data_IF_695467925632
#
_entry.id   IF_695467925632
#
_cell.length_a   1.000
_cell.length_b   1.000
_cell.length_c   1.000
_cell.angle_alpha   90.00
_cell.angle_beta   90.00
_cell.angle_gamma   90.00
#
_symmetry.space_group_name_H-M   'P 1'
#
loop_
_entity.id
_entity.type
_entity.pdbx_description
1 polymer ?
#
# COMPACT_ATOMS: atom_id res chain seq x y z
N UNK A 1 13.03 -9.79 -0.01
CA UNK A 1 12.68 -8.52 0.46
C UNK A 1 12.95 -7.41 1.24
N UNK A 2 14.09 -6.94 1.03
CA UNK A 2 14.44 -5.28 2.07
C UNK A 2 13.68 -4.17 1.56
N UNK A 3 12.86 -4.46 0.77
CA UNK A 3 12.04 -2.92 0.49
C UNK A 3 13.03 -1.96 -0.36
N UNK A 4 14.22 -2.17 -0.87
CA UNK A 4 15.21 -1.05 -1.83
C UNK A 4 14.78 -0.99 -3.42
N UNK A 5 14.25 -2.74 -3.79
CA UNK A 5 13.75 -2.94 -5.16
C UNK A 5 12.67 -2.16 -5.83
N UNK A 6 12.59 -1.33 -6.63
CA UNK A 6 11.36 -0.45 -7.03
C UNK A 6 10.43 -1.37 -7.73
N UNK A 7 9.14 -1.48 -7.63
CA UNK A 7 8.43 -1.99 -9.25
C UNK A 7 8.43 -0.88 -9.90
N UNK A 8 8.19 -1.27 -11.16
CA UNK A 8 7.85 -0.21 -12.11
C UNK A 8 6.63 0.49 -12.38
N UNK A 9 5.69 0.41 -11.75
CA UNK A 9 4.47 1.09 -11.91
C UNK A 9 4.34 1.95 -10.22
N UNK A 10 3.95 3.05 -10.66
CA UNK A 10 3.59 3.92 -9.80
C UNK A 10 1.77 4.58 -10.02
N UNK A 11 1.44 4.76 -8.54
CA UNK A 11 -0.07 4.86 -8.92
C UNK A 11 -0.61 6.73 -8.56
N UNK A 12 -0.91 7.31 -9.02
CA UNK A 12 -1.29 8.46 -9.06
C UNK A 12 -2.36 8.77 -8.06
N UNK A 13 -2.18 10.01 -7.51
CA UNK A 13 -3.33 10.56 -6.46
C UNK A 13 -3.23 12.07 -6.44
N UNK A 14 -4.51 12.82 -5.99
CA UNK A 14 -4.27 13.87 -5.74
C UNK A 14 -3.88 13.86 -4.02
N UNK A 15 -3.74 15.21 -3.86
CA UNK A 15 -3.32 16.00 -2.39
C UNK A 15 -4.31 15.48 -1.78
N UNK A 16 -5.07 15.27 -0.35
CA UNK A 16 -6.40 14.86 -0.17
C UNK A 16 -7.01 13.63 -0.33
N UNK A 17 -6.34 12.74 -1.38
CA UNK A 17 -7.16 11.49 -1.43
C UNK A 17 -6.54 10.74 -0.60
N UNK A 18 -7.72 9.47 0.20
CA UNK A 18 -8.02 8.49 0.67
C UNK A 18 -6.82 7.33 0.43
N UNK A 19 -5.76 7.13 0.69
CA UNK A 19 -4.63 6.06 0.01
C UNK A 19 -5.44 4.67 1.46
N UNK A 20 -5.58 3.46 0.62
CA UNK A 20 -6.22 2.64 1.64
C UNK A 20 -5.01 0.91 1.15
N UNK A 21 -4.42 0.87 2.25
CA UNK A 21 -3.84 -0.91 2.25
C UNK A 21 -4.47 -1.57 2.44
N UNK A 22 -4.00 -2.54 1.83
CA UNK A 22 -4.95 -3.83 2.33
C UNK A 22 -3.40 -4.80 2.73
N UNK A 23 -3.99 -5.03 3.82
CA UNK A 23 -2.87 -6.36 4.64
C UNK A 23 -3.92 -7.50 4.26
N UNK A 24 -2.67 -8.67 4.08
CA UNK A 24 -3.20 -10.62 3.74
C UNK A 24 -2.31 -10.89 3.99
N UNK A 25 -2.31 -12.11 4.90
CA UNK A 25 -1.60 -13.32 5.66
C UNK A 25 -1.40 -13.71 4.34
N UNK A 26 -1.75 -13.82 3.05
CA UNK A 26 -1.32 -14.49 1.96
C UNK A 26 -1.60 -13.59 1.04
N UNK A 27 -0.41 -13.34 0.48
CA UNK A 27 -0.43 -12.10 -0.54
C UNK A 27 -0.62 -12.22 -1.77
N UNK A 28 -1.10 -13.40 -2.15
CA UNK A 28 -2.06 -14.03 -3.50
C UNK A 28 -3.47 -13.72 -3.30
N UNK A 29 -4.03 -13.62 -2.07
CA UNK A 29 -5.37 -13.91 -1.14
C UNK A 29 -6.24 -15.44 -1.75
N UNK A 30 -4.63 -16.02 -1.60
CA UNK A 30 -5.32 -17.85 -2.12
C UNK A 30 -6.25 -18.52 -0.44
N UNK A 31 -5.85 -17.86 0.38
CA UNK A 31 -7.07 -17.51 2.16
C UNK A 31 -7.18 -16.20 2.78
N UNK A 32 -7.81 -16.02 3.25
CA UNK A 32 -8.48 -14.73 4.29
C UNK A 32 -7.66 -14.71 4.98
N UNK A 33 -7.63 -13.73 5.77
CA UNK A 33 -6.54 -12.94 6.86
C UNK A 33 -6.06 -11.83 6.40
N UNK A 34 -5.32 -10.88 7.96
CA UNK A 34 -4.70 -9.66 7.34
C UNK A 34 -3.73 -9.79 8.09
N UNK A 35 -3.99 -10.08 9.57
CA UNK A 35 -2.62 -10.67 10.55
C UNK A 35 -3.15 -11.59 11.84
N UNK A 36 -2.30 -12.34 12.26
CA UNK A 36 -2.85 -13.41 13.32
C UNK A 36 -3.28 -12.44 14.32
N UNK A 37 -4.46 -12.56 14.81
CA UNK A 37 -5.05 -11.78 16.17
C UNK A 37 -4.17 -11.64 17.66
N UNK A 38 -3.08 -12.58 17.75
CA UNK A 38 -2.38 -12.53 18.71
C UNK A 38 -1.19 -11.32 18.64
N UNK A 39 -1.37 -10.99 17.60
CA UNK A 39 -0.04 -9.54 16.88
C UNK A 39 -1.04 -8.26 17.48
N UNK A 40 -1.50 -8.11 18.09
CA UNK A 40 -1.53 -6.90 19.22
C UNK A 40 -0.69 -5.41 19.29
N UNK A 41 -0.89 -4.50 18.26
CA UNK A 41 0.36 -2.90 18.69
C UNK A 41 -0.46 -2.56 17.61
N UNK A 42 0.01 -1.07 17.64
CA UNK A 42 0.27 0.09 16.97
C UNK A 42 -0.12 -0.13 15.08
N UNK A 43 -0.51 0.67 14.68
CA UNK A 43 -0.22 1.16 13.21
C UNK A 43 0.61 2.52 13.07
N UNK A 44 1.25 2.56 11.78
CA UNK A 44 1.11 3.97 11.83
C UNK A 44 1.79 4.04 10.17
N UNK A 45 1.52 5.23 9.35
CA UNK A 45 1.41 5.56 7.91
C UNK A 45 2.63 6.93 8.22
N UNK A 46 4.16 6.51 7.16
CA UNK A 46 4.89 7.15 6.66
C UNK A 46 5.08 7.42 5.29
N UNK A 47 5.32 8.79 4.92
CA UNK A 47 5.53 9.14 3.23
C UNK A 47 6.85 10.02 3.25
N UNK A 48 7.44 9.73 2.53
CA UNK A 48 9.09 10.18 2.11
C UNK A 48 8.92 10.28 0.14
N UNK A 49 9.35 11.99 -0.09
CA UNK A 49 9.64 12.09 -1.38
C UNK A 49 10.61 11.87 -1.79
N UNK A 50 10.59 11.39 -3.15
CA UNK A 50 11.95 11.02 -3.89
C UNK A 50 12.07 11.61 -5.15
N UNK A 51 13.38 11.56 -5.42
CA UNK A 51 12.89 12.13 -7.30
C UNK A 51 12.48 11.49 -8.21
N UNK A 52 12.72 9.56 -8.12
CA UNK A 52 11.85 9.14 -8.88
C UNK A 52 11.64 7.86 -8.11
N UNK A 53 10.13 8.00 -7.94
CA UNK A 53 10.05 6.39 -7.11
C UNK A 53 9.86 4.84 -7.85
N UNK A 54 10.26 4.95 -9.35
CA UNK A 54 10.76 3.75 -9.73
C UNK A 54 12.62 3.11 -9.58
N UNK A 55 13.23 3.98 -8.83
CA UNK A 55 14.14 3.28 -8.89
C UNK A 55 14.38 3.02 -7.63
N UNK A 56 15.61 1.71 -7.38
CA UNK A 56 16.16 1.03 -6.43
C UNK A 56 16.83 2.33 -5.57
N UNK A 57 16.76 1.56 -4.10
CA UNK A 57 17.80 2.11 -2.69
C UNK A 57 16.90 3.92 -2.67
N UNK A 58 15.72 3.35 -2.75
CA UNK A 58 15.16 5.08 -1.97
C UNK A 58 14.42 4.65 -0.89
N UNK A 59 14.49 3.61 -0.16
CA UNK A 59 13.71 3.23 0.91
C UNK A 59 13.98 3.89 2.29
N UNK A 60 15.37 3.21 2.47
CA UNK A 60 16.02 3.58 3.58
C UNK A 60 16.85 4.98 3.83
N UNK A 61 16.74 5.61 4.97
CA UNK A 61 17.67 6.79 5.70
C UNK A 61 16.58 7.50 5.54
N UNK A 62 17.28 8.95 5.56
CA UNK A 62 16.24 10.23 5.70
C UNK A 62 14.98 10.65 4.86
N UNK A 63 13.90 11.32 5.29
CA UNK A 63 13.10 11.76 4.52
C UNK A 63 12.10 11.38 4.79
N UNK A 64 11.52 10.48 5.55
CA UNK A 64 10.27 10.05 6.11
C UNK A 64 9.49 11.17 6.85
N UNK A 65 8.34 11.13 6.80
CA UNK A 65 7.55 11.99 7.67
C UNK A 65 6.25 11.06 8.35
N UNK A 66 6.26 10.97 9.33
CA UNK A 66 4.72 10.19 9.61
C UNK A 66 2.98 11.26 9.70
N UNK A 67 2.06 10.83 8.30
CA UNK A 67 1.17 11.11 8.29
C UNK A 67 -0.18 10.50 9.12
N UNK A 68 -0.12 9.46 10.08
CA UNK A 68 -0.93 8.75 10.43
C UNK A 68 -0.25 7.82 11.64
N UNK A 69 -1.19 7.54 12.99
CA UNK A 69 -0.93 6.94 13.77
C UNK A 69 -1.87 6.34 14.47
N UNK A 70 -2.48 4.83 14.80
CA UNK A 70 -3.36 4.56 15.82
C UNK A 70 -2.19 3.49 17.25
N UNK A 71 -2.06 3.97 18.37
CA UNK A 71 -1.96 2.90 19.21
C UNK A 71 -2.81 2.27 19.93
N UNK A 72 -3.29 2.03 21.27
CA UNK A 72 -4.64 1.69 21.84
C UNK A 72 -5.33 2.73 21.51
N UNK A 73 -6.91 2.20 21.23
CA UNK A 73 -7.86 2.93 21.47
C UNK A 73 -8.33 2.65 22.89
N UNK A 74 -8.81 3.21 23.93
CA UNK A 74 -9.15 2.93 24.98
C UNK A 74 -10.75 2.77 25.19
N UNK A 75 -11.08 3.57 24.67
CA UNK A 75 -12.32 3.81 24.47
C UNK A 75 -13.60 2.78 23.91
N UNK A 76 -12.95 2.13 22.79
CA UNK A 76 -13.03 0.94 22.20
C UNK A 76 -12.62 -0.43 22.35
N UNK A 77 -11.38 -0.24 23.49
CA UNK A 77 -10.55 -1.36 24.03
C UNK A 77 -9.53 -2.02 23.43
N UNK A 78 -9.56 -1.88 21.56
CA UNK A 78 -8.91 -2.21 21.23
C UNK A 78 -7.26 -1.43 20.52
N UNK A 79 -6.93 -2.52 19.99
CA UNK A 79 -5.23 -1.99 19.28
C UNK A 79 -5.62 -1.63 17.72
N UNK A 80 -5.14 -1.07 17.18
CA UNK A 80 -4.93 -0.82 15.54
C UNK A 80 -5.07 -2.15 14.89
N UNK A 81 -4.01 -2.89 15.20
CA UNK A 81 -4.22 -4.34 14.31
C UNK A 81 -5.32 -4.98 14.52
N UNK A 82 -6.17 -4.60 15.52
CA UNK A 82 -7.26 -5.51 15.77
C UNK A 82 -8.37 -4.69 14.87
N UNK A 83 -8.59 -3.35 14.87
CA UNK A 83 -9.43 -2.88 14.24
C UNK A 83 -9.17 -2.57 12.75
N UNK A 84 -7.96 -3.36 12.19
CA UNK A 84 -7.40 -4.08 10.99
C UNK A 84 -8.39 -5.05 10.84
N UNK A 85 -8.25 -5.97 11.78
CA UNK A 85 -8.65 -7.28 11.01
C UNK A 85 -9.95 -7.35 10.94
N UNK A 86 -10.27 -6.51 12.05
CA UNK A 86 -12.17 -5.97 12.19
C UNK A 86 -12.52 -5.39 10.92
N UNK A 87 -11.60 -4.86 10.14
CA UNK A 87 -11.80 -4.56 8.94
C UNK A 87 -11.38 -4.93 7.68
N UNK A 88 -10.88 -5.98 7.89
CA UNK A 88 -10.60 -6.63 6.73
C UNK A 88 -9.55 -6.49 6.05
N UNK A 89 -8.31 -6.22 6.77
CA UNK A 89 -6.99 -5.68 6.60
C UNK A 89 -7.02 -4.09 5.94
N UNK A 90 -8.43 -3.73 5.87
CA UNK A 90 -8.15 -2.43 5.23
C UNK A 90 -7.67 -1.04 6.25
N UNK A 91 -6.77 -0.39 5.89
CA UNK A 91 -5.94 0.51 6.64
C UNK A 91 -6.22 1.86 5.37
N UNK A 92 -6.54 2.73 6.31
CA UNK A 92 -6.70 3.97 4.94
C UNK A 92 -6.50 5.22 6.10
N UNK A 93 -5.74 5.97 5.15
CA UNK A 93 -5.15 7.59 5.73
C UNK A 93 -5.26 8.55 4.43
N UNK A 94 -5.23 9.53 4.83
CA UNK A 94 -5.30 10.64 4.34
C UNK A 94 -4.39 11.53 3.88
N UNK A 95 -3.74 11.68 2.58
CA UNK A 95 -2.69 11.97 1.76
C UNK A 95 -2.82 13.88 2.38
N UNK A 96 -1.64 14.96 3.47
CA UNK A 96 -1.74 15.50 3.75
C UNK A 96 -1.79 16.63 2.19
N UNK A 97 -3.19 17.67 2.90
CA UNK A 97 -3.38 18.49 1.62
C UNK A 97 -2.78 19.56 1.15
N UNK A 98 -1.55 20.01 1.50
CA UNK A 98 -0.65 21.27 1.61
C UNK A 98 1.05 20.38 1.02
N UNK A 99 1.17 19.42 1.18
CA UNK A 99 3.00 18.63 0.66
C UNK A 99 2.84 18.88 -0.92
N UNK A 100 3.92 19.28 -1.04
CA UNK A 100 4.48 19.39 -2.19
C UNK A 100 4.05 18.08 -3.48
N UNK A 101 3.77 18.51 -4.70
CA UNK A 101 3.83 17.90 -5.67
C UNK A 101 4.55 16.79 -6.03
N UNK A 102 4.91 15.50 -6.74
CA UNK A 102 5.96 14.92 -6.88
C UNK A 102 6.16 13.14 -6.63
N UNK A 103 6.62 12.50 -7.07
CA UNK A 103 7.16 11.00 -6.59
C UNK A 103 6.87 11.09 -5.01
N UNK A 104 6.50 9.77 -4.43
CA UNK A 104 6.65 9.33 -2.98
C UNK A 104 6.47 7.90 -2.52
N UNK A 105 7.38 7.49 -2.00
CA UNK A 105 7.01 6.56 -0.99
C UNK A 105 6.34 6.64 0.00
N UNK A 106 5.22 5.49 0.19
CA UNK A 106 4.25 5.47 1.55
C UNK A 106 4.85 4.10 2.55
N UNK A 107 4.82 3.71 3.15
CA UNK A 107 5.41 2.88 3.98
C UNK A 107 4.19 2.91 5.33
N UNK A 108 3.15 2.45 5.26
CA UNK A 108 2.24 1.70 6.23
C UNK A 108 3.22 0.25 7.17
N UNK A 109 2.65 0.72 8.00
CA UNK A 109 3.60 -0.23 8.98
C UNK A 109 2.51 -0.28 10.38
N UNK A 110 2.98 -1.92 10.30
CA UNK A 110 2.29 -2.55 11.74
C UNK A 110 3.38 -3.42 12.70
N UNK A 111 3.09 -2.80 14.07
CA UNK A 111 4.14 -3.48 14.96
C UNK A 111 3.18 -4.00 15.91
N UNK A 112 3.62 -5.58 15.82
CA UNK A 112 2.97 -6.17 16.76
C UNK A 112 3.92 -6.58 18.66
N UNK A 113 3.41 -6.49 19.44
CA UNK A 113 3.82 -6.62 20.37
C UNK A 113 3.56 -7.58 21.39
N UNK A 114 3.50 -8.88 20.89
CA UNK A 114 3.43 -10.33 21.48
C UNK A 114 4.70 -11.21 22.18
N UNK A 115 5.81 -10.50 21.63
CA UNK A 115 6.88 -11.02 22.43
C UNK A 115 7.70 -9.32 22.51
N UNK A 116 7.27 -8.19 22.54
CA UNK A 116 8.11 -7.02 22.81
C UNK A 116 8.70 -7.19 24.49
N UNK A 117 8.41 -7.53 25.45
CA UNK A 117 8.25 -7.78 26.57
C UNK A 117 9.49 -9.33 27.35
N UNK A 118 9.73 -9.80 26.22
CA UNK A 118 10.35 -11.34 26.50
C UNK A 118 11.88 -10.96 26.42
N UNK A 119 12.67 -12.13 26.84
CA UNK A 119 14.27 -11.99 27.32
C UNK A 119 14.34 -13.24 26.27
N UNK A 120 15.36 -12.74 24.78
CA UNK A 120 15.40 -11.24 24.48
C UNK A 120 13.70 -10.92 23.73
N UNK A 121 13.84 -9.75 24.11
CA UNK A 121 12.87 -8.79 23.21
C UNK A 121 12.92 -9.33 21.39
N UNK A 122 11.66 -9.09 21.44
CA UNK A 122 11.05 -9.65 19.85
C UNK A 122 9.81 -8.84 19.63
N UNK A 123 9.84 -7.27 19.45
CA UNK A 123 8.61 -6.48 19.09
C UNK A 123 9.11 -6.82 17.07
N UNK A 124 7.69 -7.15 16.49
CA UNK A 124 8.16 -7.59 15.19
C UNK A 124 7.56 -6.51 13.95
N UNK A 125 7.79 -6.17 13.24
CA UNK A 125 7.44 -4.93 12.48
C UNK A 125 7.07 -5.59 11.08
N UNK A 126 5.90 -5.31 10.53
CA UNK A 126 5.22 -5.40 9.21
C UNK A 126 5.11 -4.45 8.47
N UNK A 127 5.71 -4.18 7.36
CA UNK A 127 6.01 -3.16 6.58
C UNK A 127 6.01 -3.43 5.24
N UNK A 128 5.83 -2.25 4.37
CA UNK A 128 5.99 -2.51 2.62
C UNK A 128 5.77 -0.83 2.25
N UNK A 129 6.18 -0.56 1.32
CA UNK A 129 6.41 0.19 0.46
C UNK A 129 5.40 0.40 -0.67
N UNK A 130 4.49 1.38 -0.89
CA UNK A 130 3.78 1.98 -1.96
C UNK A 130 4.41 3.00 -2.37
N UNK A 131 4.48 3.29 -3.97
CA UNK A 131 5.03 4.41 -5.03
C UNK A 131 4.04 4.85 -5.25
N UNK A 132 4.06 6.39 -5.02
CA UNK A 132 2.92 7.25 -5.05
C UNK A 132 3.07 8.31 -5.88
N UNK A 133 3.25 8.90 -7.03
CA UNK A 133 2.63 10.41 -7.28
C UNK A 133 2.00 11.40 -6.91
N UNK A 134 2.22 11.71 -6.79
CA UNK A 134 1.12 13.14 -5.65
C UNK A 134 0.64 14.15 -6.26
N UNK A 135 -0.20 14.39 -7.43
CA UNK A 135 -0.89 15.50 -7.62
C UNK A 135 -1.32 16.52 -6.76
N UNK A 136 -0.50 17.68 -6.86
CA UNK A 136 -0.54 19.23 -6.13
C UNK A 136 -0.20 20.19 -5.95
N UNK A 137 -0.47 21.21 -5.55
CA UNK A 137 -0.05 22.74 -5.50
C UNK A 137 0.59 22.91 -4.80
N UNK A 138 0.50 22.44 -3.37
CA UNK A 138 1.12 22.45 -2.40
C UNK A 138 2.89 22.48 -2.44
N UNK A 139 3.47 23.09 -1.75
CA UNK A 139 4.66 23.66 -1.39
C UNK A 139 5.26 22.99 0.22
N UNK A 140 4.51 22.50 0.65
CA UNK A 140 5.10 21.84 2.31
C UNK A 140 6.03 21.25 2.64
N UNK A 141 7.22 21.29 3.22
CA UNK A 141 7.95 19.92 2.85
C UNK A 141 8.17 19.72 4.67
N UNK A 142 7.54 18.50 5.04
CA UNK A 142 7.42 18.26 6.35
C UNK A 142 8.80 18.17 7.04
N UNK A 143 9.00 18.32 8.45
CA UNK A 143 10.26 17.98 8.99
C UNK A 143 10.48 15.96 8.68
N UNK A 144 11.55 15.21 8.68
CA UNK A 144 11.46 14.31 8.14
C UNK A 144 13.12 13.85 9.38
N UNK A 145 12.46 12.42 9.47
CA UNK A 145 13.53 11.37 10.03
C UNK A 145 14.13 10.67 9.29
N UNK A 146 15.14 9.86 9.73
CA UNK A 146 15.55 8.12 9.16
C UNK A 146 15.24 7.24 9.56
N UNK A 147 14.51 6.11 8.59
CA UNK A 147 14.07 4.91 8.94
C UNK A 147 15.30 4.50 8.51
N UNK A 148 16.15 3.90 8.76
CA UNK A 148 16.58 2.55 8.18
C UNK A 148 17.04 1.32 9.45
N UNK A 149 18.26 0.91 9.36
CA UNK A 149 18.34 -0.48 10.10
C UNK A 149 18.56 0.52 11.77
N UNK A 150 19.32 1.50 11.96
CA UNK A 150 19.19 2.11 13.34
C UNK A 150 18.15 2.83 13.64
N UNK A 151 17.23 2.87 13.25
CA UNK A 151 16.11 3.81 13.36
C UNK A 151 15.57 3.51 15.23
N UNK A 152 15.24 2.05 15.29
CA UNK A 152 14.63 1.46 16.42
C UNK A 152 15.52 0.90 17.07
N UNK A 153 15.84 1.45 18.60
CA UNK A 153 16.07 1.12 19.93
C UNK A 153 15.45 -0.15 20.28
N UNK A 154 15.75 -0.79 20.55
CA UNK A 154 14.82 -2.12 21.00
C UNK A 154 14.57 -1.86 22.79
N UNK A 155 15.40 -0.78 23.26
CA UNK A 155 15.20 -0.49 24.60
C UNK A 155 13.71 0.54 24.95
N UNK A 156 13.63 0.59 23.53
CA UNK A 156 12.64 1.98 24.05
C UNK A 156 11.44 1.43 24.08
N UNK A 157 10.89 1.90 25.28
CA UNK A 157 9.42 1.80 26.20
C UNK A 157 8.28 1.34 25.43
N UNK A 158 8.08 1.92 24.32
CA UNK A 158 7.11 1.15 22.96
C UNK A 158 7.28 0.12 22.66
N UNK A 159 9.17 -0.83 22.37
CA UNK A 159 9.22 -1.88 22.16
C UNK A 159 9.56 -2.87 22.89
N UNK A 160 9.58 -2.18 23.86
CA UNK A 160 9.37 -2.83 25.37
C UNK A 160 7.92 -3.08 25.68
N UNK A 161 6.78 -2.27 25.50
CA UNK A 161 5.80 -2.51 25.81
C UNK A 161 5.27 -4.13 26.56
N UNK A 162 4.66 -4.44 27.43
CA UNK A 162 3.92 -5.54 27.70
C UNK A 162 2.01 -5.55 28.08
N UNK A 163 2.08 -6.12 26.86
CA UNK A 163 0.41 -5.80 26.19
C UNK A 163 -0.26 -6.89 26.99
N UNK A 164 0.02 -7.44 28.22
CA UNK A 164 -0.44 -8.56 28.96
C UNK A 164 -0.93 -8.62 30.33
N UNK A 165 -0.15 -7.31 30.50
CA UNK A 165 -0.29 -6.20 31.66
C UNK A 165 -1.46 -5.88 32.04
N UNK A 166 -2.66 -6.82 33.40
CA UNK A 166 -3.35 -5.97 33.97
C UNK A 166 -3.67 -5.14 35.28
N UNK A 167 -4.02 -3.56 35.41
CA UNK A 167 -4.50 -3.43 34.21
C UNK A 167 -3.09 -2.93 33.27
N UNK A 168 -3.74 -2.85 31.79
CA UNK A 168 -2.82 -2.03 30.95
C UNK A 168 -1.93 -0.88 31.37
N UNK A 169 -0.85 -0.54 31.18
CA UNK A 169 -0.49 0.56 31.46
C UNK A 169 -0.66 1.51 30.24
N UNK A 170 -1.91 2.50 30.25
CA UNK A 170 -1.76 3.58 29.70
C UNK A 170 -1.56 4.89 29.81
N UNK A 171 -1.19 5.65 28.94
CA UNK A 171 -1.49 5.86 27.59
C UNK A 171 -0.34 4.78 27.08
N UNK A 172 -0.16 3.80 25.79
CA UNK A 172 0.78 3.01 25.12
C UNK A 172 1.76 4.39 24.60
N UNK A 173 3.32 4.10 25.00
CA UNK A 173 3.95 4.76 24.16
C UNK A 173 4.41 5.06 22.88
N UNK A 174 4.22 6.80 22.33
CA UNK A 174 4.32 6.54 21.22
C UNK A 174 6.08 6.48 20.78
N UNK A 175 6.05 6.05 19.52
CA UNK A 175 7.25 5.69 19.20
C UNK A 175 7.43 6.42 17.28
N UNK A 176 8.52 6.74 16.85
CA UNK A 176 8.87 7.65 15.74
C UNK A 176 8.41 9.12 16.01
N UNK A 177 8.59 9.90 15.18
CA UNK A 177 8.21 11.68 14.99
C UNK A 177 6.43 12.01 15.46
N UNK A 178 6.36 12.59 15.68
CA UNK A 178 5.26 13.02 15.71
C UNK A 178 4.05 13.21 14.35
N UNK A 179 3.26 12.76 14.41
CA UNK A 179 1.97 12.88 12.99
C UNK A 179 2.29 14.16 12.37
N UNK A 180 2.66 14.61 11.29
CA UNK A 180 2.84 15.80 10.81
C UNK A 180 1.38 16.46 10.20
N UNK A 181 0.92 17.44 10.81
CA UNK A 181 -0.58 18.28 10.50
C UNK A 181 -0.18 19.56 9.73
N UNK A 182 -1.41 19.77 8.86
CA UNK A 182 -0.87 20.82 7.43
C UNK A 182 -0.46 22.29 8.09
N UNK A 183 0.04 22.81 7.71
CA UNK A 183 0.10 24.18 7.64
C UNK A 183 1.28 24.46 9.01
N UNK A 184 2.05 23.28 9.44
CA UNK A 184 2.87 23.31 10.64
C UNK A 184 4.39 23.11 10.05
N UNK A 185 4.86 22.69 8.41
CA UNK A 185 5.54 22.84 7.79
C UNK A 185 6.54 24.27 7.26
N UNK A 186 7.63 24.54 7.38
CA UNK A 186 8.25 25.29 6.81
C UNK A 186 8.07 25.88 5.66
N UNK A 187 7.33 26.70 5.22
CA UNK A 187 7.32 26.80 4.16
C UNK A 187 8.95 27.91 3.49
N UNK A 188 9.15 27.41 2.56
CA UNK A 188 10.90 27.91 2.12
C UNK A 188 10.42 29.54 1.48
N UNK A 189 10.71 30.60 2.42
CA UNK A 189 10.50 31.62 2.53
C UNK A 189 10.37 32.69 1.10
N UNK A 190 9.90 32.69 0.06
CA UNK A 190 9.92 34.06 -1.12
C UNK A 190 8.59 33.78 -1.93
N UNK A 191 7.88 35.34 -1.23
CA UNK A 191 6.53 35.69 -1.97
C UNK A 191 7.00 36.09 -3.65
N UNK A 192 7.05 35.25 -4.66
CA UNK A 192 6.72 35.45 -5.55
C UNK A 192 5.79 34.29 -6.12
N UNK A 193 4.83 34.54 -6.34
CA UNK A 193 3.97 33.98 -7.50
C UNK A 193 4.39 33.07 -8.24
N UNK A 194 5.31 32.42 -8.18
CA UNK A 194 5.57 31.00 -8.90
C UNK A 194 4.62 30.19 -9.03
N UNK A 195 3.22 30.31 -9.66
CA UNK A 195 2.21 29.27 -9.69
C UNK A 195 3.01 28.10 -9.69
N UNK A 196 2.88 26.63 -8.55
CA UNK A 196 3.49 25.49 -8.76
C UNK A 196 3.52 25.24 -10.06
N UNK A 197 4.41 24.67 -11.29
CA UNK A 197 4.08 24.16 -12.41
C UNK A 197 3.41 22.79 -11.79
N UNK A 198 2.34 22.34 -12.14
CA UNK A 198 1.16 21.34 -11.52
C UNK A 198 2.49 19.88 -12.33
N UNK A 199 3.03 19.28 -11.06
CA UNK A 199 3.80 17.77 -11.45
C UNK A 199 2.81 17.17 -12.01
N UNK A 200 3.15 16.59 -13.03
CA UNK A 200 2.57 15.31 -14.14
C UNK A 200 3.70 14.22 -13.90
N UNK A 201 2.98 13.42 -13.67
CA UNK A 201 3.94 12.03 -13.30
C UNK A 201 3.90 11.22 -15.00
N UNK A 202 5.53 11.23 -15.07
CA UNK A 202 5.97 10.71 -16.48
C UNK A 202 6.77 9.38 -16.51
N UNK A 203 6.62 8.95 -14.92
CA UNK A 203 7.48 7.75 -14.81
C UNK A 203 6.47 6.82 -14.02
N UNK A 204 6.30 5.55 -13.92
CA UNK A 204 5.53 4.33 -13.91
C UNK A 204 4.61 4.84 -14.47
N UNK A 205 4.18 4.80 -15.49
CA UNK A 205 3.11 4.72 -15.98
C UNK A 205 2.95 3.54 -16.99
N UNK A 206 1.61 2.75 -17.15
CA UNK A 206 1.26 1.80 -17.74
C UNK A 206 1.91 1.79 -19.10
N UNK A 207 2.63 0.81 -19.20
CA UNK A 207 2.79 1.06 -21.32
C UNK A 207 2.50 1.04 -21.61
N UNK A 208 2.14 1.62 -22.66
CA UNK A 208 1.36 2.33 -24.33
C UNK A 208 1.26 0.69 -24.77
N UNK A 209 0.05 0.49 -25.07
CA UNK A 209 -0.26 -1.08 -25.83
C UNK A 209 -0.42 -2.38 -25.31
N UNK A 210 -0.21 -1.83 -23.57
CA UNK A 210 -0.21 -3.30 -22.91
C UNK A 210 -1.71 -3.54 -22.30
N UNK A 211 -2.26 -4.73 -22.83
CA UNK A 211 -3.32 -5.17 -22.92
C UNK A 211 -3.54 -6.79 -21.72
N UNK A 212 -2.33 -6.56 -21.28
CA UNK A 212 -3.02 -6.98 -19.47
C UNK A 212 -1.87 -6.84 -18.71
N UNK A 213 -2.08 -6.58 -17.78
CA UNK A 213 -1.00 -6.26 -16.30
C UNK A 213 -1.41 -7.06 -15.32
N UNK A 214 -0.03 -7.69 -15.35
CA UNK A 214 0.50 -8.45 -14.13
C UNK A 214 1.49 -8.01 -13.28
N UNK A 215 0.97 -6.77 -12.23
CA UNK A 215 2.15 -6.38 -11.13
C UNK A 215 3.21 -5.83 -12.11
N UNK A 216 4.27 -6.05 -12.56
CA UNK A 216 5.26 -4.96 -13.37
C UNK A 216 5.20 -5.75 -14.54
N UNK A 217 4.89 -7.00 -14.95
CA UNK A 217 4.61 -7.34 -16.60
C UNK A 217 3.67 -6.57 -16.65
N UNK A 218 3.53 -6.74 -18.50
CA UNK A 218 2.74 -6.25 -19.57
C UNK A 218 3.03 -7.39 -20.50
N UNK A 219 1.11 -7.80 -20.75
CA UNK A 219 1.85 -8.47 -22.06
C UNK A 219 0.84 -7.65 -23.28
N UNK A 220 1.63 -8.01 -24.05
CA UNK A 220 1.90 -7.02 -25.40
C UNK A 220 0.52 -7.84 -26.69
N UNK A 221 -0.10 -6.81 -27.46
CA UNK A 221 -0.47 -7.87 -28.55
C UNK A 221 0.17 -8.43 -29.15
N UNK A 222 -0.32 -9.85 -29.44
CA UNK A 222 0.46 -10.63 -30.78
C UNK A 222 0.69 -10.23 -32.15
N UNK A 223 1.08 -10.44 -33.02
CA UNK A 223 1.18 -10.31 -34.50
C UNK A 223 -0.35 -10.90 -34.96
N UNK A 224 -0.88 -9.72 -35.70
CA UNK A 224 -2.23 -10.46 -36.64
C UNK A 224 -1.32 -11.42 -37.59
N UNK A 225 -2.58 -12.38 -38.31
CA UNK A 225 -2.52 -13.44 -39.11
C UNK A 225 -3.30 -13.83 -40.06
N UNK A 226 -2.99 -13.98 -40.85
CA UNK A 226 -4.56 -14.48 -41.93
C UNK A 226 -3.85 -16.10 -43.05
N UNK A 227 -2.71 -16.75 -42.43
CA UNK A 227 -2.14 -17.60 -42.93
C UNK A 227 -1.52 -18.93 -41.99
N UNK A 228 -1.74 -20.28 -41.90
CA UNK A 228 -1.09 -21.09 -41.20
C UNK A 228 0.16 -20.81 -40.26
N UNK A 229 1.26 -20.35 -41.52
CA UNK A 229 2.24 -19.77 -41.02
C UNK A 229 2.57 -18.84 -39.74
N UNK A 230 1.76 -17.54 -39.98
CA UNK A 230 1.48 -16.42 -39.28
C UNK A 230 0.60 -16.77 -38.39
N UNK A 231 -0.24 -17.87 -38.05
CA UNK A 231 -1.05 -18.09 -36.67
C UNK A 231 0.28 -18.85 -35.59
N UNK A 232 0.55 -19.99 -36.44
CA UNK A 232 1.89 -20.52 -35.77
C UNK A 232 2.93 -19.84 -34.95
N UNK A 233 3.20 -18.69 -35.91
CA UNK A 233 4.42 -17.93 -35.36
C UNK A 233 3.54 -16.89 -34.36
N UNK A 234 2.15 -16.50 -34.31
CA UNK A 234 1.72 -15.70 -33.45
C UNK A 234 1.64 -16.52 -31.98
N UNK A 235 1.25 -17.83 -32.39
CA UNK A 235 0.93 -18.55 -31.11
C UNK A 235 2.32 -18.67 -30.30
N UNK A 236 3.31 -18.70 -31.11
CA UNK A 236 4.20 -18.56 -30.50
C UNK A 236 4.82 -17.80 -29.85
N UNK A 237 4.87 -15.95 -30.20
CA UNK A 237 5.23 -15.28 -29.58
C UNK A 237 4.29 -15.14 -28.49
N UNK A 238 2.58 -15.31 -28.48
CA UNK A 238 1.92 -15.56 -27.07
C UNK A 238 2.34 -16.24 -26.23
N UNK A 239 2.99 -17.53 -26.33
CA UNK A 239 3.55 -18.21 -25.46
C UNK A 239 4.86 -17.58 -25.04
N UNK A 240 5.52 -17.57 -25.37
CA UNK A 240 6.82 -16.77 -25.48
C UNK A 240 6.31 -15.41 -24.13
N UNK A 241 5.76 -14.98 -24.25
CA UNK A 241 5.02 -13.61 -22.85
C UNK A 241 4.30 -14.79 -22.05
N UNK A 242 3.69 -15.62 -22.15
CA UNK A 242 3.15 -16.22 -21.24
C UNK A 242 4.24 -16.92 -19.88
N UNK A 243 5.65 -17.51 -20.87
CA UNK A 243 6.68 -17.90 -20.20
C UNK A 243 7.06 -16.81 -19.07
N UNK A 244 7.20 -15.94 -19.19
CA UNK A 244 7.81 -14.70 -18.94
C UNK A 244 6.55 -14.30 -17.76
N UNK A 245 5.58 -14.15 -17.75
CA UNK A 245 4.95 -13.87 -16.98
C UNK A 245 4.77 -14.88 -16.13
N UNK A 246 4.76 -16.43 -15.92
CA UNK A 246 4.96 -17.18 -15.53
C UNK A 246 5.97 -17.07 -14.13
N UNK A 247 7.15 -16.89 -14.96
CA UNK A 247 8.54 -17.14 -14.09
C UNK A 247 8.92 -15.64 -13.92
N UNK A 248 8.24 -15.13 -13.69
CA UNK A 248 8.51 -12.85 -13.29
C UNK A 248 7.30 -12.96 -12.23
N UNK A 249 6.68 -14.20 -11.83
CA UNK A 249 5.09 -13.64 -11.22
C UNK A 249 5.53 -13.03 -9.40
N UNK A 250 5.35 -12.30 -8.70
CA UNK A 250 5.61 -11.25 -7.39
C UNK A 250 4.78 -11.98 -6.31
N UNK A 251 5.11 -12.29 -5.15
CA UNK A 251 4.37 -12.89 -4.08
C UNK A 251 2.75 -12.84 -4.17
N UNK A 252 2.34 -11.84 -5.00
CA UNK A 252 1.00 -11.17 -4.85
C UNK A 252 0.15 -12.19 -5.81
N UNK A 253 0.83 -13.53 -6.94
CA UNK A 253 0.23 -14.07 -7.30
C UNK A 253 -0.07 -14.36 -8.86
N UNK A 254 -0.21 -14.92 -9.57
CA UNK A 254 -0.22 -15.38 -10.77
C UNK A 254 -1.79 -15.19 -11.86
N UNK A 255 -2.69 -14.98 -10.79
CA UNK A 255 -3.90 -15.54 -11.43
C UNK A 255 -4.23 -14.67 -13.22
N UNK A 256 -3.34 -13.25 -13.35
CA UNK A 256 -3.72 -12.93 -14.36
C UNK A 256 -2.77 -13.68 -15.60
N UNK A 257 -1.80 -14.21 -15.14
CA UNK A 257 -1.64 -15.33 -16.20
C UNK A 257 -2.08 -16.54 -16.91
N UNK A 258 -3.45 -17.09 -15.99
CA UNK A 258 -3.98 -17.86 -16.55
C UNK A 258 -4.47 -17.16 -18.22
N UNK A 259 -5.45 -15.92 -17.49
CA UNK A 259 -5.86 -15.00 -18.72
C UNK A 259 -5.35 -15.27 -20.17
N UNK A 260 -3.60 -15.16 -19.80
CA UNK A 260 -2.78 -14.82 -20.69
C UNK A 260 -2.66 -16.20 -21.75
N UNK A 261 -2.94 -17.28 -20.72
CA UNK A 261 -2.77 -19.18 -21.19
C UNK A 261 -3.82 -18.78 -22.02
N UNK A 262 -4.78 -18.51 -21.98
CA UNK A 262 -6.51 -18.83 -22.16
C UNK A 262 -6.09 -18.08 -23.68
N UNK A 263 -5.59 -16.95 -23.41
CA UNK A 263 -5.04 -16.54 -25.01
C UNK A 263 -5.04 -17.27 -26.13
N UNK A 264 -3.06 -17.69 -25.63
CA UNK A 264 -2.62 -18.33 -26.18
C UNK A 264 -3.23 -19.43 -26.69
N UNK A 265 -3.58 -20.58 -25.29
CA UNK A 265 -4.81 -21.92 -26.45
C UNK A 265 -5.39 -21.44 -27.36
N UNK A 266 -6.44 -20.06 -27.04
CA UNK A 266 -7.18 -19.98 -28.07
C UNK A 266 -6.47 -20.08 -29.51
N UNK A 267 -5.19 -19.20 -29.36
CA UNK A 267 -4.47 -19.14 -30.83
C UNK A 267 -4.07 -20.89 -31.75
N UNK A 268 -3.72 -21.65 -30.50
CA UNK A 268 -3.48 -22.97 -30.89
C UNK A 268 -4.71 -23.84 -31.36
N UNK A 269 -5.74 -23.45 -30.63
CA UNK A 269 -7.33 -23.76 -31.21
C UNK A 269 -7.36 -23.40 -33.09
N UNK A 270 -7.49 -22.29 -32.98
CA UNK A 270 -7.57 -21.72 -34.26
C UNK A 270 -6.84 -22.10 -35.05
N UNK A 271 -5.41 -22.22 -34.46
CA UNK A 271 -4.37 -22.92 -35.61
C UNK A 271 -4.43 -23.82 -36.37
N UNK A 272 -4.85 -24.95 -35.31
CA UNK A 272 -5.22 -26.26 -35.03
C UNK A 272 -6.72 -26.62 -36.08
N UNK A 273 -7.48 -26.31 -36.09
CA UNK A 273 -8.73 -26.18 -36.95
C UNK A 273 -8.51 -25.23 -38.13
N UNK A 274 -7.77 -24.88 -38.15
CA UNK A 274 -7.97 -24.20 -39.77
C UNK A 274 -8.32 -22.76 -40.16
N UNK A 275 -8.45 -22.54 -38.57
CA UNK A 275 -8.60 -20.75 -38.56
C UNK A 275 -7.37 -19.91 -38.70
N UNK A 276 -6.90 -19.86 -39.45
CA UNK A 276 -5.95 -18.55 -39.46
C UNK A 276 -5.98 -17.09 -39.65
N UNK A 277 -7.22 -16.40 -39.09
CA UNK A 277 -7.43 -15.55 -38.67
C UNK A 277 -7.61 -14.56 -37.50
N UNK A 278 -6.89 -14.02 -36.96
CA UNK A 278 -6.27 -13.61 -35.82
C UNK A 278 -5.58 -12.51 -35.36
N UNK A 279 -5.07 -11.99 -33.82
CA UNK A 279 -5.90 -13.02 -33.04
C UNK A 279 -6.87 -12.56 -32.28
N UNK A 280 -7.18 -13.66 -31.70
CA UNK A 280 -8.66 -13.33 -31.07
C UNK A 280 -8.61 -12.15 -29.45
N UNK A 281 -9.38 -11.21 -29.75
CA UNK A 281 -9.55 -9.96 -29.11
C UNK A 281 -8.82 -8.75 -29.53
N UNK A 282 -8.27 -8.84 -30.68
CA UNK A 282 -6.98 -7.93 -30.89
C UNK A 282 -7.63 -6.52 -30.33
N UNK A 283 -6.57 -5.82 -29.44
CA UNK A 283 -7.10 -4.61 -29.34
C UNK A 283 -7.54 -4.52 -28.12
N UNK A 284 -8.10 -5.47 -27.53
CA UNK A 284 -9.25 -5.21 -26.31
C UNK A 284 -7.86 -5.38 -24.89
N UNK A 285 -8.00 -4.61 -24.02
CA UNK A 285 -7.51 -4.82 -22.75
C UNK A 285 -8.51 -5.75 -21.57
N UNK A 286 -7.23 -6.92 -21.53
CA UNK A 286 -7.85 -8.24 -21.07
C UNK A 286 -7.68 -7.89 -19.29
N UNK A 287 -6.98 -6.78 -18.81
CA UNK A 287 -6.39 -6.51 -17.59
C UNK A 287 -8.11 -7.25 -16.45
N UNK A 288 -8.23 -7.65 -15.74
CA UNK A 288 -9.06 -7.35 -15.12
C UNK A 288 -9.44 -6.23 -14.42
N UNK A 289 -10.57 -5.63 -13.97
CA UNK A 289 -11.01 -4.71 -13.08
C UNK A 289 -11.12 -5.09 -11.84
N UNK A 290 -10.45 -4.11 -11.20
CA UNK A 290 -10.17 -4.26 -9.88
C UNK A 290 -11.62 -4.39 -9.10
N UNK A 291 -11.32 -6.00 -7.77
CA UNK A 291 -12.69 -6.07 -7.42
C UNK A 291 -13.12 -4.66 -6.77
N UNK A 292 -14.15 -4.80 -5.46
CA UNK A 292 -14.20 -3.88 -4.73
C UNK A 292 -13.76 -4.48 -3.31
N UNK A 293 -13.26 -3.36 -3.18
CA UNK A 293 -12.39 -3.71 -1.22
C UNK A 293 -14.08 -4.19 -0.68
N UNK A 294 -13.24 -5.28 0.18
CA UNK A 294 -14.76 -5.61 1.38
C UNK A 294 -14.07 -5.53 2.54
N UNK A 295 -14.45 -4.26 2.77
CA UNK A 295 -14.29 -3.22 3.89
C UNK A 295 -14.59 -1.95 3.98
N UNK A 296 -14.26 -1.08 5.11
CA UNK A 296 -14.60 0.24 5.31
C UNK A 296 -13.16 1.39 4.64
N UNK A 297 -13.47 2.24 3.83
CA UNK A 297 -12.16 2.86 3.60
C UNK A 297 -12.32 4.16 4.83
N UNK A 298 -12.84 4.36 5.82
CA UNK A 298 -12.73 4.87 6.82
C UNK A 298 -11.59 5.48 7.59
N UNK A 299 -10.66 6.26 7.31
CA UNK A 299 -9.58 6.18 8.36
C UNK A 299 -9.87 5.75 9.91
N UNK A 300 -9.43 5.15 10.20
CA UNK A 300 -9.87 5.17 11.92
C UNK A 300 -9.43 6.03 12.71
N UNK A 301 -10.50 6.40 13.83
CA UNK A 301 -10.06 7.38 14.60
C UNK A 301 -9.86 6.50 15.78
N UNK A 302 -9.38 7.55 17.05
CA UNK A 302 -9.70 7.61 18.43
C UNK A 302 -10.71 7.69 18.69
N UNK A 303 -11.63 6.55 19.57
CA UNK A 303 -12.90 6.81 19.95
C UNK A 303 -13.23 7.86 20.64
N UNK A 304 -14.16 8.32 20.86
CA UNK A 304 -14.75 9.55 21.63
C UNK A 304 -15.33 8.52 23.13
N UNK A 305 -14.32 9.26 24.21
CA UNK A 305 -15.10 8.20 25.27
C UNK A 305 -16.51 8.97 25.71
N UNK A 306 -17.87 7.72 25.54
CA UNK A 306 -18.86 7.95 26.39
C UNK A 306 -18.47 8.40 27.85
N UNK A 307 -18.96 9.90 28.08
CA UNK A 307 -19.27 10.97 28.99
C UNK A 307 -20.63 10.02 29.82
N UNK A 308 -20.22 8.80 30.55
CA UNK A 308 -21.32 7.74 31.64
C UNK A 308 -21.21 8.38 32.44
N UNK A 309 -21.41 10.14 33.09
CA UNK A 309 -21.88 10.56 34.14
C UNK A 309 -22.40 11.86 33.82
N UNK A 310 -23.94 11.40 33.68
CA UNK A 310 -24.89 12.46 34.06
C UNK A 310 -26.28 11.55 34.09
N UNK A 311 -26.61 11.16 35.19
CA UNK A 311 -27.98 10.55 35.86
C UNK A 311 -27.74 11.21 36.82
N UNK A 312 -28.03 12.54 37.29
CA UNK A 312 -28.18 13.25 38.39
C UNK A 312 -29.68 12.19 39.13
N UNK A 313 -28.91 11.70 40.30
CA UNK A 313 -29.85 11.32 41.41
C UNK A 313 -30.70 12.48 41.51
N UNK A 314 -32.29 12.75 41.26
CA UNK A 314 -33.01 13.58 42.10
C UNK A 314 -33.08 12.87 43.39
N UNK A 315 -33.10 13.12 44.29
CA UNK A 315 -33.71 13.08 45.40
C UNK A 315 -35.23 13.58 45.29
N UNK A 316 -36.02 12.74 46.13
CA UNK A 316 -37.65 13.38 46.16
C UNK A 316 -37.65 12.90 47.46
N UNK A 317 -37.39 14.13 49.12
CA UNK A 317 -37.73 14.09 49.87
C UNK A 317 -39.48 14.82 49.69
N UNK A 318 -40.68 13.87 49.68
CA UNK A 318 -41.86 14.79 50.43
C UNK A 318 -41.91 12.92 51.41
#
# INVERSE_FOLDING_TARGET
>A
YDGEKAVTRVCSANSTSTLTFEFRDYPDASSPGSIDPSHRGPCAVYMKRVDDATEDNNAAGDGWFKIWELGYDSPSGKWCTEKLIDNNGLLSVEIPADIRGGDYLVRPELLALQSAQDTPRDPQFYVGCAQVFVQSDGDAQPETVSIDENTYNLDMEALTYNIFETPLKLPYPSFGPAVYTPGSANRSGGSTERKATESVQTKGLKPEGCILVRDDWCGFEVPSYDTQDGCWASSKHCWDQSDVCWHTALPTGNKNCEIWQQKCTTIDDNCSSGDWVGPPNAGKDLTPVAGKMDGSMKIFTRGTAMNLHRRRRVAGHA
#
